data_IF_612796924707
#
_entry.id   IF_612796924707
#
_cell.length_a   1.000
_cell.length_b   1.000
_cell.length_c   1.000
_cell.angle_alpha   90.00
_cell.angle_beta   90.00
_cell.angle_gamma   90.00
#
_symmetry.space_group_name_H-M   'P 1'
#
loop_
_entity.id
_entity.type
_entity.pdbx_description
1 polymer ?
#
# COMPACT_ATOMS: atom_id res chain seq x y z
N UNK A 1 4.98 8.25 -4.56
CA UNK A 1 3.60 8.27 -3.43
C UNK A 1 3.58 7.16 -3.01
N UNK A 2 3.46 6.40 -1.78
CA UNK A 2 3.18 5.07 -1.23
C UNK A 2 1.79 5.03 -1.10
N UNK A 3 1.07 4.00 -1.70
CA UNK A 3 -0.67 3.72 -1.76
C UNK A 3 -0.84 3.00 -0.67
N UNK A 4 -0.76 3.49 0.79
CA UNK A 4 -1.63 3.18 2.00
C UNK A 4 -1.62 4.02 2.67
N UNK A 5 -2.16 3.66 4.01
CA UNK A 5 -3.10 4.21 4.70
C UNK A 5 -2.01 4.72 5.93
N UNK A 6 -2.03 6.07 6.34
CA UNK A 6 -0.91 6.65 7.63
C UNK A 6 -0.81 5.68 8.97
N UNK A 7 -1.64 4.78 9.04
CA UNK A 7 -2.12 4.40 10.21
C UNK A 7 -1.68 2.63 10.05
N UNK A 8 -1.15 2.39 8.42
CA UNK A 8 -0.30 1.40 8.03
C UNK A 8 1.08 1.34 7.90
N UNK A 9 1.38 2.73 7.44
CA UNK A 9 2.68 3.14 7.80
C UNK A 9 3.18 3.40 8.88
N UNK A 10 2.64 3.79 9.77
CA UNK A 10 3.19 3.80 11.64
C UNK A 10 3.02 2.30 11.76
N UNK A 11 2.35 1.45 11.68
CA UNK A 11 2.62 0.20 12.05
C UNK A 11 4.07 -0.65 11.23
N UNK A 12 4.09 -0.30 9.92
CA UNK A 12 5.31 -1.17 9.74
C UNK A 12 6.30 -0.05 9.99
N UNK A 13 6.62 1.35 10.53
CA UNK A 13 7.61 1.77 11.15
C UNK A 13 7.57 0.96 12.32
N UNK A 14 7.09 1.04 13.03
CA UNK A 14 6.71 0.34 14.32
C UNK A 14 7.56 -1.16 14.32
N UNK A 15 7.06 -1.98 12.94
CA UNK A 15 7.88 -3.19 12.80
C UNK A 15 8.98 -3.65 12.52
N UNK A 16 9.75 -2.26 11.82
CA UNK A 16 10.74 -1.98 10.99
C UNK A 16 11.17 -2.85 9.96
N UNK A 17 9.77 -2.68 9.40
CA UNK A 17 9.76 -2.73 7.57
C UNK A 17 9.46 -1.90 6.98
N UNK A 18 9.19 -0.97 7.16
CA UNK A 18 9.03 0.42 6.97
C UNK A 18 10.29 1.45 6.83
N UNK A 19 10.64 2.21 5.82
CA UNK A 19 11.76 2.96 6.12
C UNK A 19 12.02 4.39 6.99
N UNK A 20 12.63 4.52 8.04
CA UNK A 20 12.50 5.75 9.16
C UNK A 20 12.17 7.27 8.44
N UNK A 21 10.81 7.89 8.78
CA UNK A 21 10.75 9.03 8.80
C UNK A 21 12.13 10.19 9.18
N UNK A 22 12.05 11.30 8.46
CA UNK A 22 12.61 12.21 9.14
C UNK A 22 11.78 13.42 9.01
N UNK A 23 12.16 14.72 9.54
CA UNK A 23 11.04 15.51 9.55
C UNK A 23 11.74 17.07 8.96
N UNK A 24 11.48 17.23 7.93
CA UNK A 24 11.84 18.57 6.94
C UNK A 24 11.62 19.77 7.62
N UNK A 25 10.45 20.01 8.45
CA UNK A 25 9.70 20.62 9.56
C UNK A 25 9.37 20.08 10.55
N UNK A 26 8.81 20.95 11.45
CA UNK A 26 7.82 20.54 12.88
C UNK A 26 6.39 19.68 12.24
N UNK A 27 6.27 20.24 11.12
CA UNK A 27 5.01 19.48 10.51
C UNK A 27 4.85 18.70 9.36
N UNK A 28 6.26 18.29 8.82
CA UNK A 28 6.46 17.72 7.57
C UNK A 28 7.58 17.08 8.03
N UNK A 29 6.59 15.71 7.84
CA UNK A 29 7.73 14.26 7.72
C UNK A 29 8.08 13.74 6.24
N UNK A 30 9.22 13.30 5.88
CA UNK A 30 9.83 12.88 4.50
C UNK A 30 10.09 11.96 4.71
N UNK A 31 10.71 10.66 3.65
CA UNK A 31 11.15 9.46 3.47
C UNK A 31 12.30 9.70 2.77
N UNK A 32 13.47 9.09 2.52
CA UNK A 32 14.06 8.83 1.63
C UNK A 32 13.90 8.11 0.42
N UNK A 33 13.90 8.41 -1.10
CA UNK A 33 13.37 8.12 -2.32
C UNK A 33 13.90 6.37 -2.60
N UNK A 34 14.98 6.62 -2.37
CA UNK A 34 15.53 5.57 -2.86
C UNK A 34 15.39 4.02 -1.84
N UNK A 35 15.37 4.52 -0.16
CA UNK A 35 14.77 3.96 0.46
C UNK A 35 13.75 3.20 -0.11
N UNK A 36 12.58 4.31 0.10
CA UNK A 36 11.16 3.52 -0.14
C UNK A 36 11.20 3.01 -1.34
N UNK A 37 11.94 3.22 -2.20
CA UNK A 37 12.29 2.50 -3.65
C UNK A 37 12.67 1.29 -3.57
N UNK A 38 13.59 0.79 -3.23
CA UNK A 38 13.89 -0.27 -2.51
C UNK A 38 12.99 -1.04 -1.63
N UNK A 39 12.67 -0.73 -0.70
CA UNK A 39 11.40 -1.04 -0.05
C UNK A 39 10.45 -1.70 -0.91
N UNK A 40 9.97 -0.68 -1.94
CA UNK A 40 9.16 -1.37 -2.89
C UNK A 40 8.98 -2.70 -3.96
N UNK A 41 10.29 -2.14 -4.53
CA UNK A 41 11.20 -3.63 -4.73
C UNK A 41 11.06 -4.74 -4.10
N UNK A 42 11.57 -4.69 -2.75
CA UNK A 42 11.35 -6.18 -2.38
C UNK A 42 9.51 -6.81 -2.16
N UNK A 43 9.10 -5.66 -1.43
CA UNK A 43 7.25 -6.26 -1.57
C UNK A 43 7.10 -6.43 -2.80
N UNK A 44 7.59 -6.05 -3.79
CA UNK A 44 6.99 -6.44 -5.37
C UNK A 44 7.59 -8.28 -5.38
N UNK A 45 8.60 -8.25 -5.49
CA UNK A 45 9.53 -9.67 -5.11
C UNK A 45 8.72 -10.17 -4.38
N UNK A 46 8.18 -10.30 -3.23
CA UNK A 46 7.71 -11.10 -1.94
C UNK A 46 6.19 -11.28 -2.31
N UNK A 47 5.68 -10.13 -3.15
CA UNK A 47 4.06 -10.26 -3.34
C UNK A 47 4.13 -11.08 -4.61
N UNK A 48 3.08 -12.10 -4.83
CA UNK A 48 2.21 -13.09 -5.76
C UNK A 48 2.29 -11.75 -6.61
N UNK A 49 2.77 -12.31 -8.35
CA UNK A 49 2.00 -11.24 -9.53
C UNK A 49 0.43 -11.41 -9.74
N UNK A 50 -0.15 -12.54 -8.79
CA UNK A 50 -1.60 -12.62 -9.19
C UNK A 50 -2.01 -11.92 -7.44
N UNK A 51 -3.15 -11.06 -7.50
CA UNK A 51 -3.55 -10.36 -6.29
C UNK A 51 -4.21 -11.93 -5.91
N UNK A 52 -3.99 -12.83 -4.61
CA UNK A 52 -4.15 -14.06 -4.00
C UNK A 52 -5.48 -13.48 -2.74
N UNK A 53 -5.40 -11.95 -2.52
CA UNK A 53 -6.57 -12.08 -1.73
C UNK A 53 -7.71 -12.55 -1.80
N UNK A 54 -8.51 -12.13 -1.33
CA UNK A 54 -10.00 -12.27 -1.57
C UNK A 54 -10.68 -11.65 -1.78
N UNK A 55 -10.86 -11.48 -3.02
CA UNK A 55 -11.75 -10.14 -4.14
C UNK A 55 -13.11 -10.50 -3.65
N UNK A 56 -13.92 -9.02 -3.07
CA UNK A 56 -15.75 -9.39 -2.99
C UNK A 56 -15.90 -9.75 -4.02
N UNK A 57 -16.88 -10.73 -3.72
CA UNK A 57 -17.83 -10.95 -4.47
C UNK A 57 -18.45 -9.91 -5.21
N UNK A 58 -18.25 -9.55 -6.30
CA UNK A 58 -18.83 -8.33 -7.53
C UNK A 58 -19.95 -8.65 -7.66
N UNK A 59 -20.00 -9.86 -8.36
CA UNK A 59 -21.25 -10.64 -9.07
C UNK A 59 -22.59 -10.71 -7.57
N UNK A 60 -22.26 -10.38 -6.64
CA UNK A 60 -23.19 -10.61 -6.13
C UNK A 60 -23.57 -9.37 -4.83
N UNK A 61 -23.61 -8.23 -5.98
CA UNK A 61 -23.57 -6.63 -5.73
C UNK A 61 -24.82 -6.68 -6.15
N UNK A 62 -26.05 -6.17 -4.97
CA UNK A 62 -27.04 -5.47 -4.77
C UNK A 62 -27.11 -4.46 -5.47
N UNK A 63 -26.26 -3.49 -5.13
CA UNK A 63 -26.00 -2.25 -5.41
C UNK A 63 -25.08 -1.70 -7.00
N UNK A 64 -24.92 -1.28 -7.72
CA UNK A 64 -24.46 -0.89 -9.02
C UNK A 64 -23.92 -2.44 -9.13
N UNK A 65 -24.97 -3.47 -9.69
CA UNK A 65 -24.33 -4.67 -10.79
C UNK A 65 -23.43 -4.59 -11.97
N UNK A 66 -22.69 -5.39 -11.85
CA UNK A 66 -21.83 -5.58 -13.14
C UNK A 66 -22.70 -6.33 -14.16
N UNK A 67 -23.20 -5.05 -14.64
CA UNK A 67 -23.92 -4.84 -15.81
C UNK A 67 -22.68 -5.38 -17.37
N UNK A 68 -22.69 -6.31 -17.93
CA UNK A 68 -22.48 -6.86 -18.89
C UNK A 68 -22.24 -5.58 -19.95
N UNK A 69 -21.73 -4.47 -19.98
CA UNK A 69 -21.66 -3.75 -21.76
C UNK A 69 -21.39 -4.55 -22.66
N UNK A 70 -22.32 -5.13 -23.48
CA UNK A 70 -22.49 -5.93 -24.96
C UNK A 70 -21.55 -4.72 -25.58
#
# INVERSE_FOLDING_TARGET
MVPLSWSTIDRLEQAGEFPSRFWITDRRCAWDQSEVEAWLDKRKAASPATFTGKKPPVDRRVYRPVSAAA
#
